data_IF_434924046190
#
_entry.id   IF_434924046190
#
_cell.length_a   1.000
_cell.length_b   1.000
_cell.length_c   1.000
_cell.angle_alpha   90.00
_cell.angle_beta   90.00
_cell.angle_gamma   90.00
#
_symmetry.space_group_name_H-M   'P 1'
#
loop_
_entity.id
_entity.type
_entity.pdbx_description
1 polymer ?
#
# COMPACT_ATOMS: atom_id res chain seq x y z
N UNK A 1 14.67 14.75 -12.57
CA UNK A 1 13.62 12.87 -12.26
C UNK A 1 13.01 12.96 -11.43
N UNK A 2 11.77 12.37 -11.26
CA UNK A 2 10.83 12.28 -10.17
C UNK A 2 11.21 10.85 -9.99
N UNK A 3 12.73 10.23 -9.05
CA UNK A 3 12.70 9.25 -8.69
C UNK A 3 12.06 8.45 -8.28
N UNK A 4 10.96 7.41 -9.19
CA UNK A 4 10.35 6.47 -8.44
C UNK A 4 10.66 6.22 -6.94
N UNK A 5 9.53 6.34 -6.24
CA UNK A 5 10.01 5.91 -4.47
C UNK A 5 10.27 4.80 -4.56
N UNK A 6 11.70 4.35 -3.96
CA UNK A 6 12.05 2.74 -3.34
C UNK A 6 11.05 2.37 -2.81
N UNK A 7 10.56 2.86 -1.90
CA UNK A 7 8.88 1.54 -1.31
C UNK A 7 7.79 1.32 -2.55
N UNK A 8 7.16 2.23 -3.41
CA UNK A 8 6.99 2.39 -4.51
C UNK A 8 6.76 1.13 -5.38
N UNK A 9 8.43 1.52 -5.77
CA UNK A 9 8.96 0.27 -6.46
C UNK A 9 8.68 -0.87 -5.89
N UNK A 10 9.22 -1.00 -4.61
CA UNK A 10 8.93 -2.70 -3.84
C UNK A 10 7.65 -3.13 -4.25
N UNK A 11 6.83 -2.61 -4.00
CA UNK A 11 5.01 -2.45 -3.75
C UNK A 11 4.52 -2.69 -4.85
N UNK A 12 5.07 -2.39 -6.14
CA UNK A 12 4.55 -2.86 -7.45
C UNK A 12 5.19 -4.12 -7.87
N UNK A 13 6.42 -4.19 -7.30
CA UNK A 13 6.63 -6.35 -7.29
C UNK A 13 5.48 -6.99 -6.83
N UNK A 14 4.92 -6.57 -5.37
CA UNK A 14 4.36 -7.29 -4.81
C UNK A 14 3.03 -7.75 -5.45
N UNK A 15 2.49 -6.34 -6.51
CA UNK A 15 1.30 -6.28 -7.41
C UNK A 15 0.16 -5.94 -6.02
N UNK A 16 0.33 -5.39 -4.77
CA UNK A 16 -0.26 -4.48 -4.38
C UNK A 16 -0.22 -3.23 -4.05
N UNK A 17 0.23 -2.53 -5.41
CA UNK A 17 0.34 -1.38 -5.37
C UNK A 17 -1.06 -0.43 -6.22
N UNK A 18 -2.35 -1.24 -6.26
CA UNK A 18 -3.41 -0.82 -6.42
C UNK A 18 -4.27 -0.37 -4.63
N UNK A 19 -4.09 -1.38 -3.56
CA UNK A 19 -4.11 -1.38 -2.42
C UNK A 19 -3.36 -0.15 -1.79
N UNK A 20 -2.16 0.05 -2.14
CA UNK A 20 -1.27 1.29 -1.73
C UNK A 20 -1.33 2.08 -2.31
N UNK A 21 -2.17 2.51 -3.44
CA UNK A 21 -2.53 3.74 -4.06
C UNK A 21 -4.02 4.30 -3.25
N UNK A 22 -4.98 3.18 -3.43
CA UNK A 22 -6.42 3.43 -2.23
C UNK A 22 -5.67 3.85 -1.26
N UNK A 23 -5.02 3.54 -0.45
CA UNK A 23 -4.23 3.97 0.62
C UNK A 23 -3.79 5.43 0.36
N UNK A 24 -3.12 6.09 -0.24
CA UNK A 24 -2.69 6.93 -0.38
C UNK A 24 -3.51 8.16 -0.96
N UNK A 25 -4.51 7.68 -1.96
CA UNK A 25 -5.74 8.33 -2.09
C UNK A 25 -6.57 9.17 -0.75
N UNK A 26 -6.76 7.72 0.38
CA UNK A 26 -7.56 8.14 1.38
C UNK A 26 -6.86 9.05 2.10
N UNK A 27 -5.50 8.89 2.72
CA UNK A 27 -4.85 9.85 3.23
C UNK A 27 -4.82 11.54 2.65
N UNK A 28 -5.14 11.66 1.28
CA UNK A 28 -4.83 12.81 0.46
C UNK A 28 -5.81 13.03 0.79
N UNK A 29 -7.22 12.74 0.84
CA UNK A 29 -8.50 13.16 1.13
C UNK A 29 -8.88 13.57 1.92
N UNK A 30 -8.78 12.48 3.56
CA UNK A 30 -9.17 12.57 4.33
C UNK A 30 -8.44 13.27 5.32
N UNK A 31 -7.28 13.08 4.98
CA UNK A 31 -5.94 13.52 6.13
C UNK A 31 -5.82 13.02 7.68
N UNK A 32 -6.72 11.75 7.85
CA UNK A 32 -6.57 11.33 9.26
C UNK A 32 -6.59 9.37 8.88
N UNK A 33 -5.42 9.12 9.02
CA UNK A 33 -5.12 8.01 9.00
C UNK A 33 -6.65 6.72 9.73
N UNK A 34 -6.83 7.40 10.42
CA UNK A 34 -7.94 6.12 11.79
C UNK A 34 -9.23 6.40 10.45
N UNK A 35 -9.78 7.19 9.69
CA UNK A 35 -10.60 7.28 8.85
C UNK A 35 -10.20 6.26 7.52
N UNK A 36 -9.12 5.61 7.09
CA UNK A 36 -8.30 4.97 6.22
C UNK A 36 -8.10 3.71 6.63
N UNK A 37 -7.84 3.50 8.04
CA UNK A 37 -8.17 1.95 8.64
C UNK A 37 -8.84 0.54 7.54
N UNK A 38 -9.26 0.79 7.04
CA UNK A 38 -10.35 -0.20 5.86
C UNK A 38 -9.30 -0.35 4.56
N UNK A 39 -8.27 0.71 3.87
CA UNK A 39 -7.47 0.98 3.08
C UNK A 39 -6.68 0.34 4.00
N UNK A 40 -6.30 0.96 5.20
CA UNK A 40 -4.56 0.15 5.55
C UNK A 40 -4.54 -1.50 6.02
N UNK A 41 -6.30 -1.79 6.23
CA UNK A 41 -6.83 -3.07 6.45
C UNK A 41 -6.07 -4.27 4.99
N UNK A 42 -6.50 -3.75 3.62
CA UNK A 42 -6.58 -3.96 3.25
C UNK A 42 -5.15 -4.38 2.69
N UNK A 43 -4.26 -3.20 2.66
CA UNK A 43 -2.63 -3.12 1.52
C UNK A 43 -2.00 -4.23 3.01
N UNK A 44 -2.03 -4.04 4.29
CA UNK A 44 -1.87 -4.99 5.07
C UNK A 44 -2.34 -6.36 5.17
N UNK A 45 -3.04 -7.03 4.61
CA UNK A 45 -3.61 -8.33 3.94
C UNK A 45 -3.14 -8.70 2.71
N UNK A 46 -3.18 -7.78 1.82
CA UNK A 46 -2.00 -8.40 0.59
C UNK A 46 -0.73 -8.23 0.72
N UNK A 47 0.08 -7.17 1.79
CA UNK A 47 1.37 -7.57 1.98
C UNK A 47 1.89 -8.97 2.46
N UNK A 48 1.08 -9.29 3.41
CA UNK A 48 1.09 -10.70 4.39
C UNK A 48 0.81 -11.84 3.67
N UNK A 49 -0.15 -11.85 2.83
CA UNK A 49 -0.06 -13.08 1.80
C UNK A 49 0.69 -13.05 0.49
N UNK A 50 1.53 -11.80 0.90
CA UNK A 50 2.79 -12.23 -0.47
C UNK A 50 4.24 -12.53 0.74
N UNK A 51 4.42 -12.32 1.92
CA UNK A 51 5.36 -12.68 2.78
C UNK A 51 5.12 -14.11 3.08
N UNK A 52 4.20 -14.23 2.89
CA UNK A 52 3.56 -16.21 3.55
C UNK A 52 3.71 -17.15 2.26
N UNK A 53 4.35 -16.34 1.36
CA UNK A 53 4.59 -17.34 -0.25
C UNK A 53 6.41 -17.12 -1.04
N UNK A 54 6.95 -16.47 -0.08
CA UNK A 54 8.17 -16.55 -0.53
C UNK A 54 9.38 -17.70 0.67
N UNK A 55 9.74 -18.91 0.61
CA UNK A 55 10.13 -19.15 1.49
C UNK A 55 11.60 -18.91 1.48
#
# INVERSE_FOLDING_TARGET
>A
EEEEDPLDARIGRTGCAERHRELQQCMAEQRDWRQCQPQLRAFRDCMASRQTRHP
#
